data_IF_282864829390
#
_entry.id   IF_282864829390
#
_cell.length_a   1.000
_cell.length_b   1.000
_cell.length_c   1.000
_cell.angle_alpha   90.00
_cell.angle_beta   90.00
_cell.angle_gamma   90.00
#
_symmetry.space_group_name_H-M   'P 1'
#
loop_
_entity.id
_entity.type
_entity.pdbx_description
1 polymer ?
#
# COMPACT_ATOMS: atom_id res chain seq x y z
N UNK A 1 21.10 2.70 16.45
CA UNK A 1 22.12 1.28 17.38
C UNK A 1 21.30 1.64 18.77
N UNK A 2 20.74 0.75 19.53
CA UNK A 2 19.87 1.24 20.84
C UNK A 2 20.96 1.22 21.99
N UNK A 3 21.12 2.72 22.26
CA UNK A 3 22.01 3.01 23.47
C UNK A 3 22.13 2.29 24.82
N UNK A 4 22.03 0.86 24.91
CA UNK A 4 22.10 -0.12 25.47
C UNK A 4 20.53 0.09 26.81
N UNK A 5 19.55 -0.02 25.92
CA UNK A 5 18.45 0.28 26.76
C UNK A 5 18.31 -1.38 27.62
N UNK A 6 18.06 -1.34 29.08
CA UNK A 6 17.61 -2.92 29.85
C UNK A 6 16.23 -2.48 30.07
N UNK A 7 15.68 -3.91 29.75
CA UNK A 7 14.11 -4.18 30.20
C UNK A 7 14.31 -3.86 32.00
N UNK A 8 12.85 -3.01 32.20
CA UNK A 8 13.12 -2.45 33.45
C UNK A 8 12.65 -3.70 34.41
N UNK A 9 13.19 -2.82 35.76
CA UNK A 9 12.98 -4.52 36.74
C UNK A 9 11.44 -4.25 37.25
N UNK A 10 11.36 -2.43 37.77
CA UNK A 10 9.77 -2.22 38.17
C UNK A 10 9.20 -1.38 37.45
N UNK A 11 7.80 -1.00 37.46
CA UNK A 11 6.98 -0.20 36.71
C UNK A 11 7.13 0.95 37.10
N UNK A 12 7.11 2.34 35.85
CA UNK A 12 6.78 3.58 36.50
C UNK A 12 5.33 3.92 36.87
N UNK A 13 5.32 5.47 37.31
CA UNK A 13 3.91 5.99 37.30
C UNK A 13 2.97 6.11 36.28
N UNK A 14 2.36 6.71 35.92
CA UNK A 14 1.57 7.39 34.83
C UNK A 14 2.19 8.55 34.70
N UNK A 15 1.86 9.49 35.86
CA UNK A 15 2.53 10.75 35.30
C UNK A 15 3.99 11.04 34.88
N UNK A 16 4.85 10.04 35.72
CA UNK A 16 6.32 10.03 34.99
C UNK A 16 6.29 9.44 33.85
N UNK A 17 5.47 8.56 32.95
CA UNK A 17 5.44 8.01 31.58
C UNK A 17 4.85 9.33 31.00
N UNK A 18 3.39 9.85 31.14
CA UNK A 18 3.43 11.11 30.51
C UNK A 18 4.21 12.30 30.43
N UNK A 19 4.58 12.58 31.39
CA UNK A 19 5.62 13.84 31.23
C UNK A 19 6.95 13.39 30.35
N UNK A 20 7.50 12.09 29.86
CA UNK A 20 8.44 11.58 28.84
C UNK A 20 7.69 11.63 27.54
N UNK A 21 5.85 11.28 27.58
CA UNK A 21 5.64 11.19 26.36
C UNK A 21 5.41 12.96 25.73
N UNK A 22 5.07 13.79 26.68
CA UNK A 22 5.24 15.36 26.44
C UNK A 22 6.34 15.70 25.94
N UNK A 23 7.61 14.98 26.75
CA UNK A 23 8.82 15.72 26.01
C UNK A 23 8.83 15.17 24.86
N UNK A 24 8.75 13.62 24.36
CA UNK A 24 9.07 13.74 23.22
C UNK A 24 8.05 14.14 21.84
N UNK A 25 6.73 14.20 21.86
CA UNK A 25 5.88 15.33 21.11
C UNK A 25 6.24 16.56 21.49
N UNK A 26 6.39 17.58 22.25
CA UNK A 26 7.72 18.41 21.88
C UNK A 26 8.27 19.04 20.58
N UNK A 27 8.81 18.12 20.91
CA UNK A 27 10.42 18.35 20.26
C UNK A 27 10.28 17.54 18.87
N UNK A 28 8.89 17.17 18.41
CA UNK A 28 8.36 16.51 16.94
C UNK A 28 8.15 17.88 16.34
N UNK A 29 8.72 17.93 15.18
CA UNK A 29 8.69 19.03 14.04
C UNK A 29 7.66 18.88 13.50
N UNK A 30 7.51 17.33 12.68
CA UNK A 30 6.35 17.25 12.08
C UNK A 30 5.31 17.47 11.79
N UNK A 31 4.72 18.16 13.48
CA UNK A 31 3.13 18.01 13.38
C UNK A 31 2.91 19.52 13.39
N UNK A 32 3.93 20.69 13.12
CA UNK A 32 3.76 21.73 13.38
C UNK A 32 3.49 22.45 12.28
N UNK A 33 2.67 23.40 12.06
CA UNK A 33 1.59 23.71 11.03
C UNK A 33 3.07 24.65 9.91
N UNK A 34 3.88 25.46 10.26
CA UNK A 34 4.85 26.00 9.85
C UNK A 34 5.58 24.88 8.71
N UNK A 35 5.49 23.43 9.04
CA UNK A 35 6.60 22.47 8.53
C UNK A 35 5.67 22.09 7.53
N UNK A 36 6.24 22.12 6.52
CA UNK A 36 5.51 21.74 5.08
C UNK A 36 6.23 20.76 4.82
N UNK A 37 6.85 19.09 5.53
CA UNK A 37 7.06 18.43 4.86
C UNK A 37 6.02 16.59 4.14
N UNK A 38 6.19 17.13 3.20
CA UNK A 38 5.41 15.43 2.61
C UNK A 38 6.44 14.43 2.55
N UNK A 39 5.99 14.59 3.81
CA UNK A 39 6.16 13.21 4.17
C UNK A 39 4.78 11.62 4.22
N UNK A 40 3.91 11.98 3.38
CA UNK A 40 2.68 10.93 3.27
C UNK A 40 1.93 10.83 4.48
N UNK A 41 1.70 11.82 5.05
CA UNK A 41 1.30 12.54 6.80
C UNK A 41 0.11 13.02 6.57
N UNK A 42 -1.28 12.48 6.34
CA UNK A 42 -2.10 13.30 6.53
C UNK A 42 -3.05 14.11 7.29
N UNK A 43 -2.71 15.53 7.78
CA UNK A 43 -3.25 15.84 8.18
C UNK A 43 -5.10 16.18 8.59
N UNK A 44 -5.45 15.67 9.04
CA UNK A 44 -6.91 15.91 9.33
C UNK A 44 -7.25 17.67 10.31
N UNK A 45 -8.71 17.90 10.13
CA UNK A 45 -9.20 19.30 11.17
C UNK A 45 -8.65 18.48 12.32
N UNK A 46 -8.85 19.45 13.47
CA UNK A 46 -8.76 18.98 14.93
C UNK A 46 -9.64 18.29 15.23
N UNK A 47 -11.28 18.85 14.79
CA UNK A 47 -12.33 18.25 15.03
C UNK A 47 -12.38 16.70 14.15
N UNK A 48 -11.90 16.29 13.47
CA UNK A 48 -11.64 14.68 12.87
C UNK A 48 -10.78 13.94 13.93
N UNK A 49 -9.80 15.19 14.66
CA UNK A 49 -9.07 14.19 15.17
C UNK A 49 -9.83 13.70 16.50
N UNK A 50 -10.34 15.06 17.16
CA UNK A 50 -11.09 14.71 18.08
C UNK A 50 -12.26 13.45 17.88
N UNK A 51 -13.08 13.58 16.88
CA UNK A 51 -14.03 12.34 16.52
C UNK A 51 -13.30 11.19 16.40
N UNK A 52 -12.29 10.98 16.15
CA UNK A 52 -10.89 9.74 15.55
C UNK A 52 -10.54 9.08 17.05
N UNK A 53 -10.66 10.37 18.05
CA UNK A 53 -9.88 9.75 19.52
C UNK A 53 -11.27 9.01 20.28
N UNK A 54 -12.59 9.71 20.02
CA UNK A 54 -13.42 9.24 21.03
C UNK A 54 -14.28 7.90 20.08
N UNK A 55 -14.12 7.72 19.01
CA UNK A 55 -14.30 6.56 17.89
C UNK A 55 -13.43 5.13 18.56
N UNK A 56 -11.94 5.47 18.74
CA UNK A 56 -11.06 4.69 19.13
C UNK A 56 -10.79 4.14 20.03
N UNK A 57 -11.62 5.04 21.04
CA UNK A 57 -11.69 4.60 22.59
C UNK A 57 -12.74 3.68 22.94
N UNK A 58 -13.83 4.28 21.74
CA UNK A 58 -15.32 3.39 22.02
C UNK A 58 -14.66 1.86 21.54
N UNK A 59 -13.97 1.49 20.52
CA UNK A 59 -13.54 0.12 19.79
C UNK A 59 -12.41 -0.19 20.03
N UNK A 60 -11.77 0.31 21.41
CA UNK A 60 -10.20 0.14 21.99
C UNK A 60 -9.96 -1.53 22.67
N UNK A 61 -10.96 -1.82 22.86
CA UNK A 61 -10.74 -3.38 23.13
C UNK A 61 -11.67 -4.22 22.16
N UNK A 62 -11.72 -4.04 20.92
CA UNK A 62 -12.12 -4.66 20.00
C UNK A 62 -11.58 -4.75 18.82
N UNK A 63 -11.27 -6.16 17.89
CA UNK A 63 -10.25 -6.24 17.04
C UNK A 63 -10.70 -6.90 15.52
N UNK A 64 -9.79 -6.86 15.06
CA UNK A 64 -10.71 -7.38 12.91
C UNK A 64 -10.72 -8.48 13.26
N UNK A 65 -9.77 -9.17 14.00
CA UNK A 65 -9.50 -10.68 13.84
C UNK A 65 -10.98 -11.14 14.23
N UNK A 66 -11.99 -11.33 15.11
CA UNK A 66 -12.89 -11.69 15.27
C UNK A 66 -14.16 -10.97 14.84
N UNK A 67 -13.70 -9.86 13.75
CA UNK A 67 -15.26 -8.99 13.30
C UNK A 67 -15.86 -11.05 12.73
N UNK A 68 -15.30 -11.79 11.78
CA UNK A 68 -16.04 -12.44 11.27
C UNK A 68 -16.41 -13.72 12.30
N UNK A 69 -16.79 -13.46 13.23
CA UNK A 69 -16.94 -14.85 13.88
C UNK A 69 -18.24 -14.09 15.19
N UNK A 70 -18.55 -12.86 15.07
CA UNK A 70 -19.70 -12.62 15.75
C UNK A 70 -20.23 -11.20 15.15
N UNK A 71 -20.18 -11.31 14.20
CA UNK A 71 -20.95 -10.22 13.09
C UNK A 71 -20.90 -8.84 13.81
N UNK A 72 -19.58 -7.96 14.46
CA UNK A 72 -18.79 -7.22 15.40
C UNK A 72 -18.97 -5.99 14.52
N UNK A 73 -19.03 -4.76 15.38
CA UNK A 73 -19.25 -3.52 14.90
C UNK A 73 -18.30 -3.38 14.02
N UNK A 74 -16.96 -3.61 14.04
CA UNK A 74 -15.49 -4.09 13.60
C UNK A 74 -16.14 -4.31 11.97
N UNK A 75 -16.00 -5.99 12.13
CA UNK A 75 -16.51 -6.24 10.61
C UNK A 75 -17.34 -5.51 9.73
N UNK A 76 -18.56 -4.97 10.24
CA UNK A 76 -19.37 -4.22 9.41
C UNK A 76 -18.84 -2.73 9.26
N UNK A 77 -18.01 -1.77 9.47
CA UNK A 77 -17.32 -0.92 9.41
C UNK A 77 -16.00 -1.07 8.55
N UNK A 78 -15.95 -2.28 8.43
CA UNK A 78 -15.20 -2.85 7.09
C UNK A 78 -15.40 -2.93 6.09
N UNK A 79 -16.31 -3.61 6.35
CA UNK A 79 -17.51 -4.12 4.74
C UNK A 79 -17.92 -2.87 4.55
N UNK A 80 -18.14 -2.02 4.87
CA UNK A 80 -18.82 -0.63 4.73
C UNK A 80 -17.36 -0.18 3.57
N UNK A 81 -16.40 0.45 4.35
CA UNK A 81 -15.58 1.14 3.97
C UNK A 81 -14.89 0.16 2.57
N UNK A 82 -14.57 -0.93 2.45
CA UNK A 82 -14.27 -1.75 1.33
C UNK A 82 -15.79 -1.99 0.32
N UNK A 83 -17.13 -1.78 0.58
CA UNK A 83 -17.81 -1.33 -0.16
C UNK A 83 -18.22 -0.15 -1.12
N UNK A 84 -17.73 1.17 -0.22
CA UNK A 84 -17.72 2.49 -0.56
C UNK A 84 -16.14 2.63 -1.44
N UNK A 85 -15.06 1.79 -1.25
CA UNK A 85 -14.10 1.91 -2.30
C UNK A 85 -14.24 1.61 -3.44
N UNK A 86 -14.62 -0.07 -3.52
CA UNK A 86 -15.32 -0.50 -4.81
C UNK A 86 -16.41 0.53 -5.60
N UNK A 87 -17.02 1.14 -5.00
CA UNK A 87 -17.90 2.10 -5.76
C UNK A 87 -17.60 2.92 -6.40
N UNK A 88 -16.14 3.81 -5.42
CA UNK A 88 -15.87 4.73 -5.89
C UNK A 88 -14.35 4.27 -6.86
N UNK A 89 -14.27 3.49 -7.35
CA UNK A 89 -13.21 2.87 -7.93
C UNK A 89 -14.43 1.97 -9.33
N UNK A 90 -15.38 2.45 -9.53
CA UNK A 90 -16.07 1.86 -10.30
C UNK A 90 -16.02 0.04 -10.36
N UNK A 91 -15.99 -0.66 -9.08
CA UNK A 91 -15.78 -2.19 -8.99
C UNK A 91 -16.96 -3.10 -9.50
N UNK A 92 -17.73 -2.73 -9.34
CA UNK A 92 -19.15 -3.50 -10.06
C UNK A 92 -19.40 -4.43 -9.35
N UNK A 93 -20.26 -5.34 -8.83
CA UNK A 93 -20.71 -6.43 -8.60
C UNK A 93 -19.56 -7.72 -8.07
N UNK A 94 -18.46 -7.51 -9.11
CA UNK A 94 -18.15 -8.83 -9.09
C UNK A 94 -16.29 -8.28 -8.17
N UNK A 95 -16.08 -6.82 -7.91
CA UNK A 95 -15.38 -6.39 -7.23
C UNK A 95 -14.66 -7.02 -5.97
N UNK A 96 -14.00 -7.50 -5.67
CA UNK A 96 -13.06 -7.75 -3.91
C UNK A 96 -12.66 -7.00 -3.34
N UNK A 97 -12.46 -6.53 -2.21
CA UNK A 97 -11.50 -5.70 -1.47
C UNK A 97 -11.02 -6.47 -0.67
N UNK A 98 -9.93 -6.12 0.56
CA UNK A 98 -9.64 -6.74 1.92
C UNK A 98 -8.65 -5.06 2.37
N UNK A 99 -9.10 -5.62 3.87
CA UNK A 99 -7.87 -4.21 4.06
C UNK A 99 -6.71 -5.35 4.87
N UNK A 100 -6.03 -3.78 4.71
CA UNK A 100 -4.46 -4.67 4.92
C UNK A 100 -3.64 -3.88 5.89
N UNK A 101 -2.49 -3.20 6.51
CA UNK A 101 -1.81 -3.23 7.84
C UNK A 101 -1.43 -2.34 6.88
N UNK A 102 -1.50 -1.62 5.54
CA UNK A 102 -0.82 -0.60 4.91
C UNK A 102 -0.08 -0.81 3.36
N UNK A 103 0.03 -0.12 2.62
CA UNK A 103 0.61 -0.12 1.44
C UNK A 103 1.39 -0.90 1.06
N UNK A 104 2.55 -1.40 1.75
CA UNK A 104 3.61 -2.36 1.60
C UNK A 104 2.80 -3.74 1.71
N UNK A 105 1.54 -3.78 2.68
CA UNK A 105 0.78 -5.79 2.57
C UNK A 105 0.02 -5.42 1.64
N UNK A 106 -0.40 -4.46 1.35
CA UNK A 106 -1.03 -4.14 0.06
C UNK A 106 -0.66 -4.72 -1.51
N UNK A 107 0.65 -4.15 -1.40
CA UNK A 107 1.24 -4.58 -2.96
C UNK A 107 1.49 -5.45 -2.47
N UNK A 108 1.96 -6.58 -1.30
CA UNK A 108 2.58 -7.78 -1.37
C UNK A 108 1.51 -8.70 -1.91
N UNK A 109 0.36 -8.44 -1.35
CA UNK A 109 -1.11 -9.26 -1.48
C UNK A 109 -1.00 -9.27 -3.15
N UNK A 110 -0.96 -7.79 -3.66
CA UNK A 110 -1.31 -7.61 -4.98
C UNK A 110 -0.45 -8.77 -6.16
N UNK A 111 1.07 -8.81 -5.62
CA UNK A 111 2.26 -9.37 -6.25
C UNK A 111 1.99 -10.79 -6.19
N UNK A 112 1.38 -11.53 -4.65
CA UNK A 112 0.91 -12.66 -4.47
C UNK A 112 -0.17 -13.18 -5.81
N UNK A 113 -1.20 -12.44 -5.55
CA UNK A 113 -2.51 -12.75 -6.56
C UNK A 113 -1.94 -13.03 -7.58
N UNK A 114 -1.38 -12.10 -8.39
CA UNK A 114 -0.63 -11.92 -9.78
C UNK A 114 0.22 -13.20 -9.91
N UNK A 115 0.76 -13.57 -9.13
CA UNK A 115 2.06 -14.95 -9.11
C UNK A 115 1.06 -16.23 -8.88
N UNK A 116 -0.18 -16.30 -8.06
CA UNK A 116 -1.38 -17.43 -8.22
C UNK A 116 -1.85 -17.72 -9.00
N UNK A 117 -2.32 -16.26 -9.85
CA UNK A 117 -3.13 -16.14 -11.08
C UNK A 117 -2.04 -16.92 -12.09
N UNK A 118 -1.13 -16.35 -12.28
CA UNK A 118 -0.46 -17.06 -13.17
C UNK A 118 0.27 -18.40 -13.27
N UNK A 119 0.35 -19.13 -11.92
CA UNK A 119 0.79 -20.67 -11.76
C UNK A 119 -0.57 -21.16 -12.24
N UNK A 120 -2.24 -20.70 -12.31
CA UNK A 120 -2.62 -21.55 -12.69
C UNK A 120 -3.51 -21.35 -14.06
N UNK A 121 -3.05 -20.06 -14.37
CA UNK A 121 -3.64 -20.12 -16.11
C UNK A 121 -2.29 -19.98 -17.12
N UNK A 122 -0.93 -19.73 -16.26
CA UNK A 122 -0.21 -20.17 -17.26
C UNK A 122 1.10 -20.76 -17.25
N UNK A 123 0.79 -22.46 -17.25
CA UNK A 123 1.36 -22.95 -16.63
C UNK A 123 3.22 -23.84 -17.57
N UNK A 124 2.70 -23.05 -18.98
CA UNK A 124 4.12 -22.81 -19.90
C UNK A 124 5.12 -21.96 -19.50
N UNK A 125 5.09 -21.14 -18.39
CA UNK A 125 6.16 -20.28 -17.37
C UNK A 125 7.01 -21.09 -17.01
N UNK A 126 8.44 -21.36 -17.43
CA UNK A 126 9.18 -22.28 -16.74
C UNK A 126 10.54 -21.82 -15.35
N UNK A 127 10.44 -20.03 -16.13
CA UNK A 127 11.15 -18.75 -15.48
C UNK A 127 10.91 -18.39 -14.34
N UNK A 128 11.49 -17.29 -13.42
CA UNK A 128 11.19 -16.82 -12.59
C UNK A 128 9.90 -15.85 -13.70
N UNK A 129 8.61 -15.60 -12.79
CA UNK A 129 7.63 -14.51 -13.28
C UNK A 129 8.22 -12.87 -13.26
N UNK A 130 7.99 -12.59 -14.08
CA UNK A 130 7.97 -10.94 -14.18
C UNK A 130 6.99 -10.00 -14.02
N UNK A 131 7.44 -9.11 -13.50
CA UNK A 131 6.49 -7.57 -13.27
C UNK A 131 7.75 -6.52 -13.73
N UNK A 132 6.52 -6.02 -14.95
CA UNK A 132 7.58 -4.58 -15.55
C UNK A 132 6.76 -3.65 -15.06
N UNK A 133 7.69 -2.44 -14.74
CA UNK A 133 7.26 -1.26 -13.73
C UNK A 133 8.15 -0.24 -14.21
N UNK A 134 7.29 1.01 -13.79
CA UNK A 134 8.43 2.54 -14.70
C UNK A 134 9.82 2.10 -13.02
N UNK A 135 10.08 3.21 -13.71
CA UNK A 135 11.71 3.09 -12.37
C UNK A 135 11.22 3.80 -11.38
N UNK A 136 10.22 4.68 -11.03
CA UNK A 136 9.41 5.30 -10.37
C UNK A 136 8.68 4.54 -8.94
N UNK A 137 8.36 3.16 -10.18
CA UNK A 137 7.41 2.33 -9.11
C UNK A 137 8.01 1.86 -7.56
N UNK A 138 7.09 2.10 -6.50
CA UNK A 138 7.77 1.97 -5.10
C UNK A 138 8.39 0.93 -4.88
N UNK A 139 9.47 1.07 -3.67
CA UNK A 139 10.67 -0.11 -3.62
C UNK A 139 9.65 -1.21 -3.08
N UNK A 140 8.76 -1.65 -2.55
CA UNK A 140 8.08 -2.19 -2.05
C UNK A 140 8.07 -3.46 -3.40
N UNK A 141 8.06 -2.90 -4.34
CA UNK A 141 7.60 -4.25 -5.74
C UNK A 141 8.67 -5.08 -5.39
N UNK A 142 10.40 -4.34 -5.60
CA UNK A 142 11.15 -5.29 -5.69
C UNK A 142 11.51 -6.30 -4.27
N UNK A 143 11.29 -5.64 -2.73
CA UNK A 143 10.89 -6.48 -1.99
C UNK A 143 10.22 -7.54 -1.42
N UNK A 144 8.78 -7.08 -2.04
CA UNK A 144 7.87 -8.01 -2.49
C UNK A 144 8.00 -9.32 -3.54
N UNK A 145 8.80 -8.85 -4.97
CA UNK A 145 9.53 -9.82 -5.80
C UNK A 145 10.69 -10.70 -5.47
N UNK A 146 11.18 -10.17 -4.09
CA UNK A 146 12.25 -11.18 -3.84
C UNK A 146 11.89 -12.03 -2.58
N UNK A 147 10.74 -11.90 -2.31
CA UNK A 147 10.14 -12.64 -1.06
C UNK A 147 9.26 -13.68 -1.97
N UNK A 148 8.63 -13.52 -3.24
CA UNK A 148 7.65 -14.15 -3.50
C UNK A 148 8.32 -14.87 -5.22
N UNK A 149 9.88 -14.72 -5.08
CA UNK A 149 10.83 -15.25 -6.34
C UNK A 149 10.12 -14.63 -7.94
N UNK A 150 9.68 -13.52 -7.30
CA UNK A 150 9.38 -12.49 -8.93
C UNK A 150 10.71 -11.86 -9.27
N UNK A 151 10.56 -11.04 -10.31
CA UNK A 151 11.75 -10.16 -10.97
C UNK A 151 10.85 -8.94 -11.38
N UNK A 152 11.19 -7.70 -11.06
CA UNK A 152 10.84 -6.34 -11.26
C UNK A 152 11.72 -6.31 -12.13
N UNK A 153 11.43 -5.96 -13.59
CA UNK A 153 11.57 -5.51 -14.82
C UNK A 153 11.42 -3.85 -15.30
N UNK A 154 11.99 -3.04 -14.29
CA UNK A 154 12.59 -1.46 -14.44
C UNK A 154 12.49 -1.20 -15.70
N UNK A 155 11.47 -0.48 -16.30
CA UNK A 155 11.57 1.17 -17.28
C UNK A 155 11.86 2.52 -17.65
N UNK A 156 12.92 2.49 -18.07
CA UNK A 156 13.06 4.00 -18.32
C UNK A 156 11.35 5.23 -18.01
N UNK A 157 11.27 6.37 -17.57
CA UNK A 157 10.43 7.07 -17.23
C UNK A 157 10.61 7.86 -18.71
N UNK A 158 9.65 8.45 -19.23
CA UNK A 158 9.62 9.64 -20.31
C UNK A 158 9.69 10.81 -19.97
N UNK A 159 10.51 11.55 -20.98
CA UNK A 159 10.50 13.12 -20.40
C UNK A 159 9.74 14.14 -19.53
N UNK A 160 8.45 13.50 -19.50
CA UNK A 160 7.01 13.75 -18.58
C UNK A 160 7.82 13.20 -17.08
N UNK A 161 8.68 12.80 -16.93
CA UNK A 161 8.93 11.73 -15.77
C UNK A 161 7.35 10.89 -15.25
N UNK A 162 7.15 10.72 -16.04
CA UNK A 162 5.82 9.20 -16.11
C UNK A 162 6.45 7.78 -16.56
N UNK A 163 5.83 7.09 -16.29
CA UNK A 163 6.02 5.55 -16.88
C UNK A 163 6.25 5.47 -18.82
N UNK A 164 6.70 5.10 -19.07
CA UNK A 164 7.25 4.88 -20.68
C UNK A 164 6.67 3.34 -21.09
N UNK A 165 5.34 3.59 -21.78
CA UNK A 165 4.27 2.62 -22.53
C UNK A 165 5.37 1.76 -23.52
N UNK A 166 5.90 2.68 -24.08
CA UNK A 166 6.28 1.89 -25.39
C UNK A 166 7.77 1.10 -24.79
N UNK A 167 8.44 1.69 -23.84
CA UNK A 167 9.85 0.58 -23.14
C UNK A 167 9.17 -0.32 -22.45
N UNK A 168 7.58 -0.51 -21.56
CA UNK A 168 7.17 -1.10 -20.99
C UNK A 168 6.73 -2.33 -21.79
N UNK A 169 6.08 -2.29 -22.82
CA UNK A 169 5.98 -3.06 -23.94
C UNK A 169 6.90 -3.61 -24.62
N UNK A 170 8.22 -3.00 -24.65
CA UNK A 170 9.21 -3.74 -25.39
C UNK A 170 10.11 -4.69 -24.27
N UNK A 171 9.93 -4.23 -22.77
CA UNK A 171 10.00 -5.60 -21.93
C UNK A 171 9.69 -6.53 -21.74
N UNK A 172 8.78 -6.56 -22.19
CA UNK A 172 7.47 -7.53 -22.04
C UNK A 172 8.15 -9.21 -22.81
N UNK A 173 8.22 -10.14 -21.65
CA UNK A 173 8.60 -11.35 -21.98
C UNK A 173 7.52 -12.40 -21.94
N UNK A 174 8.19 -13.83 -22.62
CA UNK A 174 7.06 -14.71 -22.08
C UNK A 174 6.79 -15.15 -20.63
N UNK A 175 8.12 -14.60 -19.83
CA UNK A 175 7.54 -14.92 -18.50
C UNK A 175 7.09 -13.43 -17.49
N UNK A 176 6.58 -12.29 -17.96
CA UNK A 176 6.12 -11.10 -17.78
C UNK A 176 4.39 -11.86 -17.41
N UNK A 177 3.73 -11.29 -16.13
CA UNK A 177 2.48 -11.49 -15.65
C UNK A 177 2.10 -10.59 -15.03
N UNK A 178 2.83 -9.19 -15.32
CA UNK A 178 1.93 -8.14 -14.29
C UNK A 178 2.69 -7.17 -15.00
N UNK A 179 1.70 -6.36 -15.81
CA UNK A 179 2.12 -4.57 -15.63
C UNK A 179 1.67 -4.06 -14.26
N UNK A 180 2.78 -2.81 -13.87
CA UNK A 180 2.42 -2.31 -12.91
C UNK A 180 2.74 -0.39 -13.29
N UNK A 181 1.74 0.08 -12.49
CA UNK A 181 2.07 1.97 -12.12
C UNK A 181 1.45 2.44 -10.87
N UNK A 182 1.80 3.53 -10.64
CA UNK A 182 1.62 4.37 -10.16
C UNK A 182 0.24 5.37 -9.90
N UNK A 183 -0.53 5.82 -8.80
CA UNK A 183 -1.09 6.86 -9.13
C UNK A 183 -1.61 7.74 -8.14
N UNK A 184 -0.70 8.50 -7.35
CA UNK A 184 0.59 9.02 -7.99
C UNK A 184 2.20 8.27 -7.76
N UNK A 185 3.00 8.28 -8.54
CA UNK A 185 3.86 7.67 -7.76
C UNK A 185 4.88 8.21 -6.54
N UNK A 186 5.25 7.69 -5.21
CA UNK A 186 5.59 8.04 -3.94
C UNK A 186 6.49 9.00 -4.16
N UNK A 187 7.89 9.10 -5.17
CA UNK A 187 8.98 9.64 -5.02
C UNK A 187 8.85 10.93 -6.18
N UNK A 188 7.93 11.19 -7.20
CA UNK A 188 7.79 12.11 -8.52
C UNK A 188 6.46 12.98 -8.03
N UNK A 189 5.61 12.28 -7.90
CA UNK A 189 4.32 12.96 -7.54
C UNK A 189 3.41 12.86 -8.93
N UNK A 190 4.38 11.93 -9.84
CA UNK A 190 3.31 11.61 -11.02
C UNK A 190 2.64 10.76 -11.19
N UNK A 191 1.46 10.79 -11.65
CA UNK A 191 0.63 10.20 -12.31
C UNK A 191 1.03 8.85 -13.32
N UNK A 192 1.40 8.11 -13.53
CA UNK A 192 1.20 7.22 -14.43
C UNK A 192 0.62 7.23 -15.70
N UNK A 193 0.49 6.91 -17.22
CA UNK A 193 -0.77 6.27 -18.15
C UNK A 193 -1.69 5.65 -17.86
N UNK A 194 -2.09 5.00 -16.75
CA UNK A 194 -2.81 4.38 -16.00
C UNK A 194 -3.55 3.40 -16.93
N UNK A 195 -4.21 4.33 -17.70
CA UNK A 195 -5.14 3.92 -19.13
C UNK A 195 -4.25 2.96 -20.04
N UNK A 196 -3.42 3.74 -20.76
CA UNK A 196 -2.49 3.15 -21.51
C UNK A 196 -1.61 1.94 -21.09
N UNK A 197 -1.63 1.85 -19.83
CA UNK A 197 -0.92 0.72 -19.55
C UNK A 197 -1.89 -0.66 -19.03
N UNK A 198 -3.08 -0.33 -18.28
CA UNK A 198 -3.66 -0.80 -18.71
C UNK A 198 -4.47 -1.79 -19.84
N UNK A 199 -4.68 -0.51 -21.18
CA UNK A 199 -4.60 -1.31 -21.73
C UNK A 199 -3.90 -2.17 -23.01
N UNK A 200 -2.10 -2.06 -22.56
CA UNK A 200 -1.25 -3.12 -23.01
C UNK A 200 -1.72 -4.59 -22.14
N UNK A 201 -2.05 -3.85 -20.90
CA UNK A 201 -1.66 -5.61 -19.75
C UNK A 201 -3.28 -5.91 -20.20
N UNK A 202 -4.35 -5.58 -20.79
CA UNK A 202 -5.48 -6.29 -21.21
C UNK A 202 -5.26 -6.90 -22.97
N UNK A 203 -4.29 -5.87 -23.55
CA UNK A 203 -4.04 -6.89 -24.89
C UNK A 203 -3.07 -7.74 -25.04
N UNK A 204 -2.46 -7.92 -23.91
CA UNK A 204 -1.33 -9.32 -24.02
C UNK A 204 -1.67 -10.41 -23.00
N UNK A 205 -2.80 -10.50 -22.12
CA UNK A 205 -3.35 -10.96 -21.13
C UNK A 205 -2.92 -11.01 -20.11
N UNK A 206 -1.89 -9.95 -19.43
CA UNK A 206 -1.36 -10.04 -18.06
C UNK A 206 -2.31 -9.44 -17.11
N UNK A 207 -1.61 -9.54 -15.77
CA UNK A 207 -2.47 -8.88 -14.27
C UNK A 207 -1.93 -7.10 -14.76
N UNK A 208 -2.93 -6.15 -14.40
CA UNK A 208 -2.57 -5.04 -13.96
C UNK A 208 -2.65 -4.51 -12.91
N UNK A 209 -1.78 -4.08 -12.18
CA UNK A 209 -1.78 -3.53 -10.89
C UNK A 209 -1.52 -1.78 -10.80
N UNK A 210 -2.25 -1.48 -9.91
CA UNK A 210 -2.26 -0.13 -9.98
C UNK A 210 -1.96 0.58 -8.41
N UNK A 211 -0.73 1.05 -7.68
CA UNK A 211 -0.24 1.24 -7.00
C UNK A 211 -0.63 2.78 -6.51
N UNK A 212 -1.93 2.95 -5.79
CA UNK A 212 -2.38 4.38 -5.33
C UNK A 212 -2.37 4.68 -3.74
N UNK A 213 -1.40 4.16 -3.58
CA UNK A 213 -1.25 4.10 -2.20
C UNK A 213 -1.19 5.86 -1.33
N UNK A 214 -1.07 7.01 -1.86
CA UNK A 214 -0.55 8.41 -2.09
C UNK A 214 -1.56 9.30 -2.21
#
# INVERSE_FOLDING_TARGET
>A
MSNGAKFPKTGRSWADIEGDLDRLVSNESFWRPENRLMTGIHKGSPETFEIIEKAYMKLFHYNGLLADMEHGGVGRMQDELLGWTADLLNGGKDARASMMTGGTEAIFCGLHAAREWAKETRPDIKGPYQVVAPWSIHATFSKGAHYLGLEVIRVPLGDDLRGDVAAMEKAITPNTIMLAGSAPSWGIGRVDPIEQIAKLAKDRGLWMHVDACV
#
